data_IF_187297546445
#
_entry.id   IF_187297546445
#
_cell.length_a   1.000
_cell.length_b   1.000
_cell.length_c   1.000
_cell.angle_alpha   90.00
_cell.angle_beta   90.00
_cell.angle_gamma   90.00
#
_symmetry.space_group_name_H-M   'P 1'
#
loop_
_entity.id
_entity.type
_entity.pdbx_description
1 polymer ?
#
# COMPACT_ATOMS: atom_id res chain seq x y z
N UNK A 1 -7.75 0.23 19.76
CA UNK A 1 -8.12 -0.91 19.49
C UNK A 1 -7.34 -1.51 18.55
N UNK A 2 -6.37 -2.75 18.90
CA UNK A 2 -5.67 -3.23 17.44
C UNK A 2 -6.71 -3.99 16.58
N UNK A 3 -6.69 -4.11 15.38
CA UNK A 3 -7.19 -4.79 13.99
C UNK A 3 -6.13 -5.90 13.70
N UNK A 4 -6.68 -7.74 14.44
CA UNK A 4 -5.92 -8.18 13.94
C UNK A 4 -6.50 -8.90 12.89
N UNK A 5 -5.72 -9.47 11.88
CA UNK A 5 -5.81 -10.21 10.80
C UNK A 5 -4.84 -11.40 10.21
N UNK A 6 -5.71 -12.50 9.64
CA UNK A 6 -4.62 -13.10 8.75
C UNK A 6 -4.63 -12.73 7.13
N UNK A 7 -3.60 -12.38 6.73
CA UNK A 7 -3.18 -12.27 5.26
C UNK A 7 -2.63 -13.02 4.45
N UNK A 8 -2.76 -13.69 3.55
CA UNK A 8 -1.96 -14.66 2.51
C UNK A 8 -1.52 -13.86 1.05
N UNK A 9 -0.87 -14.66 0.44
CA UNK A 9 -0.36 -14.31 -0.96
C UNK A 9 -0.20 -15.44 -1.79
N UNK A 10 -0.63 -15.88 -3.02
CA UNK A 10 -0.31 -16.66 -3.68
C UNK A 10 0.96 -17.21 -4.28
N UNK A 11 2.28 -17.90 -3.83
CA UNK A 11 3.09 -17.91 -4.70
C UNK A 11 3.37 -19.65 -5.04
N UNK A 12 3.53 -19.49 -6.06
CA UNK A 12 4.17 -20.92 -7.52
C UNK A 12 2.68 -22.11 -6.76
N UNK A 13 1.80 -21.23 -6.95
CA UNK A 13 -0.20 -21.93 -6.75
C UNK A 13 -0.34 -22.11 -5.23
N UNK A 14 0.42 -22.05 -4.14
CA UNK A 14 0.83 -22.22 -2.77
C UNK A 14 -0.01 -20.69 -1.97
N UNK A 15 -0.98 -20.77 -1.04
CA UNK A 15 -1.15 -19.89 -0.19
C UNK A 15 -0.37 -19.68 1.02
N UNK A 16 0.49 -18.65 1.00
CA UNK A 16 1.55 -18.50 1.90
C UNK A 16 1.40 -17.01 2.44
N UNK A 17 1.70 -16.84 4.15
CA UNK A 17 1.19 -15.59 4.62
C UNK A 17 2.43 -15.04 4.44
N UNK A 18 1.43 -13.53 4.84
CA UNK A 18 2.22 -12.46 4.55
C UNK A 18 2.72 -12.18 5.83
N UNK A 19 4.20 -11.57 5.94
CA UNK A 19 4.60 -11.32 7.48
C UNK A 19 4.75 -9.49 7.84
N UNK A 20 4.21 -9.03 6.68
CA UNK A 20 4.35 -7.62 6.62
C UNK A 20 3.20 -6.68 6.05
N UNK A 21 2.30 -6.04 6.72
CA UNK A 21 1.21 -5.55 5.93
C UNK A 21 1.56 -4.57 5.14
N UNK A 22 2.71 -4.16 4.73
CA UNK A 22 3.00 -3.26 3.61
C UNK A 22 3.62 -4.02 2.81
N UNK A 23 3.02 -4.91 2.62
CA UNK A 23 3.46 -6.05 0.83
C UNK A 23 1.99 -5.98 0.65
N UNK A 24 1.21 -5.80 1.20
CA UNK A 24 -0.50 -5.85 0.52
C UNK A 24 -1.59 -4.40 0.99
N UNK A 25 -1.00 -3.83 1.71
CA UNK A 25 -1.50 -2.28 1.87
C UNK A 25 -0.64 -0.63 2.51
N UNK A 26 -1.17 0.29 1.68
CA UNK A 26 -0.50 1.14 2.21
C UNK A 26 -1.63 2.52 2.70
N UNK A 27 -0.91 2.72 4.12
CA UNK A 27 -2.06 4.06 4.83
C UNK A 27 -2.07 5.39 4.71
N UNK A 28 -2.57 6.16 4.32
CA UNK A 28 -2.49 7.57 3.58
C UNK A 28 -3.47 8.25 4.95
N UNK A 29 -3.12 9.39 5.04
CA UNK A 29 -4.05 9.81 5.78
C UNK A 29 -5.30 9.75 5.61
N UNK A 30 -5.75 10.12 4.29
CA UNK A 30 -7.20 9.89 3.59
C UNK A 30 -7.70 8.72 2.93
N UNK A 31 -6.99 8.22 3.00
CA UNK A 31 -7.29 7.13 2.05
C UNK A 31 -6.37 5.76 2.60
N UNK A 32 -7.02 4.64 1.87
CA UNK A 32 -6.13 3.14 2.28
C UNK A 32 -5.60 2.28 1.02
N UNK A 33 -4.88 1.94 0.40
CA UNK A 33 -4.88 0.99 -0.83
C UNK A 33 -4.38 -0.67 -0.16
N UNK A 34 -5.83 -1.50 -0.29
CA UNK A 34 -5.98 -2.69 0.07
C UNK A 34 -5.67 -3.87 -0.49
N UNK A 35 -5.46 -4.76 -0.65
CA UNK A 35 -5.21 -6.00 -1.32
C UNK A 35 -6.60 -6.83 -0.56
N UNK A 36 -7.47 -6.99 -0.70
CA UNK A 36 -8.85 -7.12 0.20
C UNK A 36 -8.81 -8.71 -0.15
N UNK A 37 -8.48 -9.25 -1.05
CA UNK A 37 -8.43 -10.62 -1.52
C UNK A 37 -6.87 -11.53 -0.74
N UNK A 38 -6.08 -11.06 -0.54
CA UNK A 38 -5.50 -11.36 0.41
C UNK A 38 -5.30 -11.67 1.97
N UNK A 39 -6.57 -11.30 2.28
CA UNK A 39 -7.37 -11.50 3.55
C UNK A 39 -8.84 -12.84 3.28
N UNK A 40 -8.15 -14.09 3.56
CA UNK A 40 -9.03 -15.33 3.06
C UNK A 40 -10.07 -15.52 3.90
N UNK A 41 -10.20 -14.88 5.49
CA UNK A 41 -11.03 -14.88 6.35
C UNK A 41 -12.59 -14.04 6.13
N UNK A 42 -13.59 -14.44 5.31
CA UNK A 42 -14.42 -13.09 5.30
C UNK A 42 -14.96 -11.80 5.82
N UNK A 43 -14.72 -12.53 7.17
CA UNK A 43 -15.44 -11.84 8.46
C UNK A 43 -13.91 -10.87 8.70
N UNK A 44 -13.37 -11.56 8.76
CA UNK A 44 -11.69 -10.15 8.95
C UNK A 44 -11.67 -9.39 7.86
N UNK A 45 -12.03 -10.05 6.72
CA UNK A 45 -11.99 -8.63 5.40
C UNK A 45 -12.44 -7.39 5.81
N UNK A 46 -14.00 -8.01 6.17
CA UNK A 46 -15.31 -7.01 6.24
C UNK A 46 -14.83 -6.33 7.25
N UNK A 47 -14.08 -6.75 8.47
CA UNK A 47 -13.47 -5.71 10.20
C UNK A 47 -12.96 -4.68 9.21
N UNK A 48 -11.37 -4.91 8.48
CA UNK A 48 -10.37 -4.31 7.88
C UNK A 48 -10.94 -3.26 6.94
N UNK A 49 -12.13 -3.45 6.39
CA UNK A 49 -12.54 -2.30 5.49
C UNK A 49 -12.88 -1.45 6.51
N UNK A 50 -13.79 -1.74 7.20
CA UNK A 50 -14.76 -0.92 7.96
C UNK A 50 -13.81 -0.42 8.89
N UNK A 51 -13.05 -0.90 9.57
CA UNK A 51 -12.29 -0.35 10.74
C UNK A 51 -11.80 0.87 9.47
N UNK A 52 -11.12 0.86 8.72
CA UNK A 52 -10.42 1.20 7.51
C UNK A 52 -11.16 2.96 6.99
N UNK A 53 -12.62 2.56 6.87
CA UNK A 53 -14.09 3.42 6.86
C UNK A 53 -14.32 4.26 8.00
N UNK A 54 -14.24 3.55 9.02
CA UNK A 54 -14.63 3.94 10.33
C UNK A 54 -13.43 5.22 10.52
N UNK A 55 -11.90 4.77 10.00
CA UNK A 55 -11.54 5.99 10.10
C UNK A 55 -11.29 7.25 9.28
N UNK A 56 -12.47 7.26 8.55
CA UNK A 56 -12.27 8.40 7.82
C UNK A 56 -11.84 7.96 6.17
N UNK A 57 -11.38 6.48 6.01
CA UNK A 57 -10.64 6.62 4.68
C UNK A 57 -10.99 6.00 3.57
N UNK A 58 -10.79 6.68 2.58
CA UNK A 58 -11.31 5.98 1.32
C UNK A 58 -10.46 5.09 0.87
N UNK A 59 -11.23 3.65 1.30
CA UNK A 59 -10.83 2.47 0.59
C UNK A 59 -10.30 2.30 -1.15
N UNK A 60 -9.07 1.65 -1.49
CA UNK A 60 -8.90 1.81 -3.06
C UNK A 60 -8.60 0.04 -2.97
N UNK A 61 -9.43 -0.51 -3.64
CA UNK A 61 -8.68 -2.05 -4.02
C UNK A 61 -7.85 -1.98 -5.06
N UNK A 62 -7.15 -2.88 -4.73
CA UNK A 62 -5.51 -3.86 -5.39
C UNK A 62 -5.79 -5.02 -5.41
N UNK A 63 -5.27 -5.82 -6.30
CA UNK A 63 -5.73 -7.16 -6.77
C UNK A 63 -4.49 -7.85 -6.61
N UNK A 64 -4.05 -9.58 -5.81
CA UNK A 64 -2.92 -10.33 -5.85
C UNK A 64 -1.88 -9.56 -6.90
N UNK A 65 -2.18 -9.81 -8.34
CA UNK A 65 -1.25 -9.22 -9.72
C UNK A 65 -0.57 -7.69 -8.72
N UNK A 66 -1.57 -6.53 -8.76
CA UNK A 66 -0.70 -5.84 -8.67
C UNK A 66 0.17 -5.63 -6.96
N UNK A 67 -0.54 -6.13 -6.33
CA UNK A 67 0.60 -6.69 -4.81
C UNK A 67 1.74 -7.35 -5.78
N UNK A 68 2.21 -8.18 -6.55
CA UNK A 68 3.00 -8.95 -6.89
C UNK A 68 3.69 -7.53 -7.63
N UNK A 69 3.31 -6.63 -7.94
CA UNK A 69 4.11 -5.11 -8.81
C UNK A 69 4.34 -4.37 -7.54
N UNK A 70 4.41 -4.68 -6.29
CA UNK A 70 4.76 -3.42 -5.09
C UNK A 70 3.93 -2.63 -5.10
N UNK A 71 2.33 -2.79 -5.81
CA UNK A 71 0.73 -1.44 -5.36
C UNK A 71 0.33 -1.45 -4.22
N UNK A 72 0.95 -2.73 -3.09
CA UNK A 72 0.89 -2.37 -1.49
C UNK A 72 1.94 -1.55 -1.18
N UNK A 73 2.83 -1.31 -1.50
CA UNK A 73 4.38 -1.19 -1.07
C UNK A 73 4.84 0.26 -1.43
N UNK A 74 3.55 1.15 -1.14
CA UNK A 74 3.99 2.84 -1.30
C UNK A 74 4.19 3.07 0.37
N UNK A 75 4.54 4.47 0.30
CA UNK A 75 4.52 5.60 1.21
C UNK A 75 3.82 6.73 1.08
N UNK A 76 3.04 7.29 1.70
CA UNK A 76 2.62 8.55 1.88
C UNK A 76 3.29 9.94 2.23
N UNK A 77 4.24 10.68 1.67
CA UNK A 77 5.09 11.40 2.65
C UNK A 77 4.48 13.05 2.44
N UNK A 78 5.17 13.82 3.56
CA UNK A 78 4.72 15.31 3.52
C UNK A 78 5.52 15.50 2.54
N UNK A 79 5.62 16.86 2.03
CA UNK A 79 6.87 17.35 1.37
C UNK A 79 7.08 18.92 2.19
N UNK A 80 8.28 19.35 1.58
CA UNK A 80 8.81 20.74 2.52
C UNK A 80 7.89 21.82 2.16
N UNK A 81 6.56 21.95 1.31
CA UNK A 81 5.67 22.47 0.54
C UNK A 81 4.39 22.43 1.31
N UNK A 82 4.66 21.93 2.45
CA UNK A 82 3.10 21.22 2.83
C UNK A 82 2.21 19.83 2.08
N UNK A 83 2.60 19.80 0.88
CA UNK A 83 1.74 19.16 0.29
C UNK A 83 2.13 17.53 0.39
N UNK A 84 1.01 16.51 0.12
CA UNK A 84 1.36 15.34 0.33
C UNK A 84 1.43 14.62 -1.14
N UNK A 85 2.67 13.65 -1.08
CA UNK A 85 3.21 12.89 -2.21
C UNK A 85 3.07 11.05 -1.34
N UNK A 86 2.91 10.63 -2.45
CA UNK A 86 2.45 8.90 -2.95
C UNK A 86 3.60 8.45 -3.38
N UNK A 87 4.73 8.18 -2.96
CA UNK A 87 5.53 7.21 -3.31
C UNK A 87 5.42 5.93 -3.80
N UNK A 88 6.01 5.46 -5.06
CA UNK A 88 5.90 3.99 -5.22
C UNK A 88 7.07 3.68 -6.28
N UNK A 89 7.19 2.57 -6.85
CA UNK A 89 7.77 2.15 -7.82
C UNK A 89 7.33 2.68 -9.21
N UNK A 90 8.11 2.80 -10.31
CA UNK A 90 7.04 2.30 -11.50
C UNK A 90 6.50 1.00 -11.63
N UNK A 91 7.31 -0.12 -11.57
CA UNK A 91 6.32 -1.03 -11.59
C UNK A 91 4.74 -0.97 -11.01
N UNK A 92 4.96 -0.48 -9.58
CA UNK A 92 3.86 -0.49 -8.76
C UNK A 92 3.05 0.60 -10.05
N UNK A 93 3.25 2.20 -10.18
CA UNK A 93 2.37 2.51 -10.63
C UNK A 93 2.08 2.48 -12.26
N UNK A 94 2.77 1.19 -13.08
CA UNK A 94 2.13 0.64 -13.73
C UNK A 94 1.25 0.22 -14.21
N UNK A 95 1.25 -0.88 -12.61
CA UNK A 95 0.03 -2.09 -12.38
C UNK A 95 -1.17 -1.09 -12.12
N UNK A 96 -1.48 -0.18 -11.58
CA UNK A 96 -2.38 0.44 -10.94
C UNK A 96 -3.45 1.05 -12.52
N UNK A 97 -4.76 0.46 -12.31
CA UNK A 97 -5.63 1.35 -13.39
C UNK A 97 -5.98 2.83 -13.44
N UNK A 98 -6.37 2.92 -14.45
CA UNK A 98 -6.44 4.63 -14.16
C UNK A 98 -7.61 5.05 -13.51
N UNK A 99 -8.35 4.32 -12.89
CA UNK A 99 -9.43 4.66 -12.14
C UNK A 99 -8.77 4.56 -10.99
N UNK A 100 -8.00 3.68 -10.44
CA UNK A 100 -7.26 4.03 -9.33
C UNK A 100 -6.15 4.94 -9.11
N UNK A 101 -5.40 5.46 -10.06
CA UNK A 101 -4.47 6.35 -10.07
C UNK A 101 -5.89 8.02 -10.12
N UNK A 102 -7.02 7.70 -10.64
CA UNK A 102 -7.39 9.01 -10.15
C UNK A 102 -7.89 9.28 -8.81
N UNK A 103 -8.10 8.13 -8.08
CA UNK A 103 -8.73 8.22 -7.23
C UNK A 103 -7.94 8.64 -6.29
N UNK A 104 -6.11 7.86 -6.31
CA UNK A 104 -5.51 8.72 -5.55
C UNK A 104 -4.62 10.15 -5.85
N UNK A 105 -5.11 10.40 -6.73
CA UNK A 105 -4.66 11.80 -7.11
C UNK A 105 -5.92 13.14 -6.59
N UNK A 106 -6.80 12.37 -6.05
CA UNK A 106 -8.23 12.97 -5.34
C UNK A 106 -7.27 13.36 -3.83
N UNK A 107 -6.15 12.79 -3.50
CA UNK A 107 -5.75 12.63 -2.37
C UNK A 107 -4.47 13.41 -2.07
N UNK A 108 -3.83 12.83 -2.93
CA UNK A 108 -2.42 12.93 -3.05
C UNK A 108 -1.33 13.34 -4.74
N UNK A 109 -0.18 13.88 -4.60
CA UNK A 109 0.73 13.99 -5.91
C UNK A 109 1.22 12.62 -5.88
N UNK A 110 1.07 11.71 -7.12
CA UNK A 110 1.57 10.32 -7.09
C UNK A 110 3.46 10.75 -7.22
N UNK A 111 4.42 9.94 -6.73
CA UNK A 111 6.02 10.45 -7.43
C UNK A 111 5.99 8.60 -7.19
N UNK A 112 6.58 8.39 -8.74
CA UNK A 112 7.50 6.83 -9.12
C UNK A 112 8.54 7.30 -9.82
N UNK A 113 9.05 6.19 -9.53
CA UNK A 113 10.77 5.85 -9.69
C UNK A 113 10.92 4.19 -9.94
N UNK A 114 12.00 3.77 -10.70
CA UNK A 114 12.41 2.94 -11.64
C UNK A 114 13.03 2.47 -10.23
N UNK A 115 12.80 1.54 -9.56
CA UNK A 115 13.08 0.24 -8.59
C UNK A 115 13.34 -1.07 -8.98
N UNK A 116 13.60 -1.45 -9.99
CA UNK A 116 14.00 -2.46 -11.15
C UNK A 116 15.08 -3.66 -10.30
N UNK A 117 16.05 -3.62 -9.58
CA UNK A 117 17.43 -3.62 -8.84
C UNK A 117 17.42 -4.06 -7.56
N UNK A 118 16.03 -3.21 -6.81
CA UNK A 118 15.77 -2.95 -5.26
C UNK A 118 15.04 -4.44 -5.48
N UNK A 119 13.65 -4.29 -6.52
CA UNK A 119 12.56 -5.22 -6.26
C UNK A 119 12.77 -6.54 -6.58
N UNK A 120 14.07 -7.13 -7.54
CA UNK A 120 14.52 -8.27 -8.02
C UNK A 120 15.58 -8.33 -6.67
N UNK A 121 16.02 -7.71 -6.67
CA UNK A 121 17.41 -8.56 -5.61
C UNK A 121 17.13 -8.45 -4.12
N UNK A 122 16.54 -7.30 -3.45
CA UNK A 122 15.75 -7.26 -2.28
C UNK A 122 14.72 -7.69 -1.85
N UNK A 123 13.93 -7.81 -2.16
CA UNK A 123 12.44 -8.24 -2.39
C UNK A 123 11.26 -7.30 -2.12
N UNK A 124 11.71 -6.19 -1.72
CA UNK A 124 11.07 -4.84 -1.40
C UNK A 124 10.82 -3.93 -2.30
N UNK A 125 10.08 -2.94 -2.14
CA UNK A 125 10.09 -1.59 -3.01
C UNK A 125 10.09 -0.47 -2.01
N UNK A 126 9.76 0.65 -2.68
CA UNK A 126 9.40 2.05 -2.12
C UNK A 126 9.04 2.73 -0.69
N UNK A 127 8.67 1.83 -0.23
CA UNK A 127 7.83 1.70 1.74
C UNK A 127 8.97 1.06 2.23
N UNK A 128 9.75 0.02 1.76
CA UNK A 128 10.72 -0.55 2.58
C UNK A 128 12.23 0.35 2.64
N UNK A 129 12.38 1.03 1.90
CA UNK A 129 13.65 1.93 1.98
C UNK A 129 13.17 3.21 2.43
N UNK A 130 12.11 3.52 2.93
CA UNK A 130 12.07 4.69 3.46
C UNK A 130 11.47 4.66 5.17
N UNK A 131 12.40 5.69 5.71
CA UNK A 131 11.08 6.04 7.00
C UNK A 131 11.12 7.15 7.76
N UNK A 132 9.79 7.16 7.90
CA UNK A 132 9.36 8.71 8.95
C UNK A 132 10.24 9.36 10.05
N UNK A 133 10.32 10.36 9.98
CA UNK A 133 10.80 10.98 11.04
C UNK A 133 10.07 12.08 11.57
N UNK A 134 9.74 11.94 12.67
CA UNK A 134 8.73 12.75 13.18
C UNK A 134 9.50 13.62 14.37
N UNK A 135 10.57 13.76 14.44
CA UNK A 135 11.25 14.71 15.61
C UNK A 135 11.15 16.16 15.33
N UNK A 136 10.94 16.68 16.50
CA UNK A 136 10.98 18.48 16.19
C UNK A 136 12.05 19.08 15.78
N UNK A 137 11.82 19.74 14.53
CA UNK A 137 12.88 20.56 14.40
C UNK A 137 13.84 21.07 14.96
N UNK A 138 14.77 21.07 14.75
CA UNK A 138 15.89 22.06 15.75
C UNK A 138 16.21 23.41 15.16
#
# INVERSE_FOLDING_TARGET
TPVIFEAFQTVNGDRKLIYHTNVMMCLGETFAVLCADAIDDKKERKMVIDSLKNDDKQVILITEDQVNNFAGNMLEVKGADDRRYLIMSAAAHQSLTKKQITELEEHVTILSSSLDTIEACGGGSARCMMAEIFLPRA
#
